data_IF_009345524400
#
_entry.id   IF_009345524400
#
_cell.length_a   1.000
_cell.length_b   1.000
_cell.length_c   1.000
_cell.angle_alpha   90.00
_cell.angle_beta   90.00
_cell.angle_gamma   90.00
#
_symmetry.space_group_name_H-M   'P 1'
#
loop_
_entity.id
_entity.type
_entity.pdbx_description
1 polymer ?
#
# COMPACT_ATOMS: atom_id res chain seq x y z
N UNK A 1 4.85 28.12 2.57
CA UNK A 1 4.56 26.97 1.32
C UNK A 1 5.41 26.02 2.21
N UNK A 2 4.98 24.51 3.13
CA UNK A 2 5.10 23.48 4.18
C UNK A 2 4.77 22.71 4.09
N UNK A 3 3.17 22.59 4.11
CA UNK A 3 2.47 21.54 4.91
C UNK A 3 2.21 20.43 3.81
N UNK A 4 2.08 20.61 2.97
CA UNK A 4 1.76 19.56 1.28
C UNK A 4 3.25 18.61 1.01
N UNK A 5 4.24 19.31 1.40
CA UNK A 5 5.89 18.38 1.62
C UNK A 5 5.77 17.21 3.24
N UNK A 6 4.67 17.51 3.99
CA UNK A 6 4.66 16.54 5.16
C UNK A 6 3.73 15.57 4.99
N UNK A 7 2.38 16.30 3.88
CA UNK A 7 1.39 15.49 4.18
C UNK A 7 1.33 13.77 3.82
N UNK A 8 1.99 13.93 2.49
CA UNK A 8 2.16 12.65 1.71
C UNK A 8 2.72 12.01 2.17
N UNK A 9 4.30 12.14 2.78
CA UNK A 9 5.32 11.09 3.91
C UNK A 9 4.44 10.96 5.03
N UNK A 10 3.44 11.86 5.76
CA UNK A 10 3.12 11.00 6.04
C UNK A 10 2.17 10.07 6.23
N UNK A 11 1.48 10.20 5.23
CA UNK A 11 0.29 9.04 4.98
C UNK A 11 0.83 8.29 3.86
N UNK A 12 1.45 8.16 3.50
CA UNK A 12 2.85 6.82 2.87
C UNK A 12 3.84 5.81 4.06
N UNK A 13 4.13 6.83 5.30
CA UNK A 13 4.20 5.80 7.01
C UNK A 13 3.36 5.35 7.25
N UNK A 14 1.66 5.71 7.04
CA UNK A 14 0.59 5.30 7.95
C UNK A 14 0.53 4.26 7.00
N UNK A 15 0.40 4.57 5.48
CA UNK A 15 -0.13 3.20 4.87
C UNK A 15 1.12 1.97 4.74
N UNK A 16 2.46 2.23 4.44
CA UNK A 16 3.13 1.11 5.38
C UNK A 16 3.00 0.99 6.60
N UNK A 17 2.90 0.94 7.88
CA UNK A 17 2.82 0.53 9.41
C UNK A 17 1.55 0.07 9.25
N UNK A 18 0.17 0.20 8.39
CA UNK A 18 -0.89 -0.23 8.39
C UNK A 18 -0.65 -1.73 7.38
N UNK A 19 -0.22 -1.37 6.46
CA UNK A 19 0.28 -2.94 6.04
C UNK A 19 1.01 -3.84 6.25
N UNK A 20 2.04 -3.48 7.35
CA UNK A 20 2.73 -4.38 7.75
C UNK A 20 1.43 -5.00 8.81
N UNK A 21 0.80 -4.63 9.63
CA UNK A 21 -0.13 -5.07 10.42
C UNK A 21 -1.14 -6.20 9.80
N UNK A 22 -1.74 -6.08 8.68
CA UNK A 22 -2.44 -6.74 7.75
C UNK A 22 -1.30 -7.92 7.30
N UNK A 23 -0.62 -7.83 6.72
CA UNK A 23 0.75 -8.94 6.44
C UNK A 23 1.40 -9.44 7.55
N UNK A 24 1.27 -9.38 8.82
CA UNK A 24 1.04 -9.51 9.77
C UNK A 24 0.42 -11.11 10.18
N UNK A 25 -1.09 -10.29 10.31
CA UNK A 25 -2.23 -11.02 11.19
C UNK A 25 -2.60 -12.32 9.65
N UNK A 26 -2.43 -11.95 8.47
CA UNK A 26 -2.25 -13.13 7.68
C UNK A 26 -1.49 -14.38 7.57
N UNK A 27 -0.43 -13.73 8.28
CA UNK A 27 0.83 -14.54 8.17
C UNK A 27 0.80 -15.46 9.15
N UNK A 28 0.87 -14.69 10.65
CA UNK A 28 0.47 -15.82 11.65
C UNK A 28 -1.38 -16.35 11.74
N UNK A 29 -1.75 -15.81 10.94
CA UNK A 29 -3.37 -16.95 11.50
C UNK A 29 -3.98 -17.40 10.48
N UNK A 30 -3.60 -17.47 9.82
CA UNK A 30 -4.43 -18.43 8.33
C UNK A 30 -4.63 -19.70 8.27
N UNK A 31 -3.73 -20.52 9.38
CA UNK A 31 -4.65 -21.78 9.75
C UNK A 31 -5.01 -22.03 10.45
N UNK A 32 -5.67 -20.93 11.66
CA UNK A 32 -6.43 -20.94 13.23
C UNK A 32 -7.76 -21.17 12.28
N UNK A 33 -8.60 -21.97 13.24
CA UNK A 33 -10.03 -22.17 13.04
C UNK A 33 -10.96 -21.17 13.20
N UNK A 34 -10.45 -19.98 13.85
CA UNK A 34 -11.34 -18.88 14.25
C UNK A 34 -10.54 -17.62 13.61
N UNK A 35 -10.20 -17.98 12.20
CA UNK A 35 -9.60 -16.70 11.35
C UNK A 35 -11.03 -15.41 11.31
N UNK A 36 -10.27 -14.45 11.66
CA UNK A 36 -10.65 -13.30 11.68
C UNK A 36 -11.41 -12.30 10.23
N UNK A 37 -11.68 -13.39 9.28
CA UNK A 37 -12.31 -12.60 7.96
C UNK A 37 -12.27 -11.81 7.93
N UNK A 38 -13.86 -10.96 8.27
CA UNK A 38 -14.28 -9.96 8.36
C UNK A 38 -13.61 -9.19 8.51
N UNK A 39 -12.74 -8.80 9.91
CA UNK A 39 -11.49 -7.82 10.04
C UNK A 39 -10.82 -7.32 9.23
N UNK A 40 -10.05 -8.86 8.58
CA UNK A 40 -8.96 -8.93 7.36
C UNK A 40 -9.79 -7.94 6.37
N UNK A 41 -10.90 -8.47 5.80
CA UNK A 41 -11.46 -7.88 4.82
C UNK A 41 -11.41 -6.45 4.63
N UNK A 42 -12.08 -6.20 6.05
CA UNK A 42 -12.36 -4.39 6.23
C UNK A 42 -10.45 -3.64 6.56
N UNK A 43 -9.86 -4.63 6.69
CA UNK A 43 -8.40 -3.80 6.61
C UNK A 43 -7.57 -3.76 5.47
N UNK A 44 -7.57 -5.20 4.88
CA UNK A 44 -7.18 -4.70 3.65
C UNK A 44 -8.00 -3.97 2.52
N UNK A 45 -9.10 -3.81 2.93
CA UNK A 45 -10.25 -2.86 2.12
C UNK A 45 -9.56 -1.06 2.44
N UNK A 46 -9.05 -1.21 3.60
CA UNK A 46 -8.93 0.27 4.09
C UNK A 46 -7.38 0.28 3.51
N UNK A 47 -6.57 -0.51 3.80
CA UNK A 47 -5.40 -0.33 3.09
C UNK A 47 -5.39 -0.17 1.42
N UNK A 48 -5.71 -0.94 0.97
CA UNK A 48 -6.26 -0.56 -0.77
C UNK A 48 -6.26 0.67 -0.71
N UNK A 49 -7.21 1.48 -0.23
CA UNK A 49 -7.79 2.99 0.08
C UNK A 49 -6.90 3.62 0.33
N UNK A 50 -5.54 3.17 1.49
CA UNK A 50 -5.14 4.49 1.91
C UNK A 50 -3.88 4.36 0.42
N UNK A 51 -3.56 3.29 0.10
CA UNK A 51 -2.05 3.18 -1.12
C UNK A 51 -2.85 3.77 -2.15
N UNK A 52 -4.61 3.59 -3.12
CA UNK A 52 -5.15 4.75 -4.14
C UNK A 52 -5.38 6.28 -2.99
N UNK A 53 -5.32 6.63 -2.18
CA UNK A 53 -5.16 8.08 -1.64
C UNK A 53 -3.84 8.42 -1.74
N UNK A 54 -2.78 7.41 -1.94
CA UNK A 54 -1.27 7.69 -1.33
C UNK A 54 -0.65 8.45 -2.81
N UNK A 55 -1.25 7.51 -4.18
CA UNK A 55 -0.98 7.65 -5.28
C UNK A 55 -1.65 8.68 -5.81
N UNK A 56 -2.95 9.07 -5.27
CA UNK A 56 -3.70 10.04 -6.09
C UNK A 56 -3.36 11.56 -5.41
N UNK A 57 -2.70 11.92 -3.89
CA UNK A 57 -1.84 12.82 -3.51
C UNK A 57 -0.84 12.65 -4.29
N UNK A 58 -0.33 11.60 -5.15
CA UNK A 58 1.60 11.98 -5.41
C UNK A 58 1.23 12.58 -6.49
N UNK A 59 0.21 12.33 -7.42
CA UNK A 59 -0.28 12.79 -8.75
C UNK A 59 -0.82 14.38 -8.25
N UNK A 60 -1.65 14.67 -7.85
CA UNK A 60 -1.76 15.90 -7.11
C UNK A 60 -0.65 16.96 -7.20
N UNK A 61 0.33 16.16 -6.43
CA UNK A 61 1.49 17.23 -6.02
C UNK A 61 1.85 17.49 -6.92
N UNK A 62 2.43 16.40 -7.69
CA UNK A 62 3.61 16.44 -8.80
C UNK A 62 2.82 17.66 -9.86
N UNK A 63 1.66 17.16 -9.96
CA UNK A 63 0.81 18.68 -11.40
C UNK A 63 0.73 20.13 -10.36
N UNK A 64 0.35 20.32 -9.04
CA UNK A 64 0.93 21.74 -8.62
C UNK A 64 2.44 21.86 -8.62
N UNK A 65 3.73 21.01 -8.24
CA UNK A 65 4.74 21.63 -7.78
C UNK A 65 5.41 21.63 -9.52
N UNK A 66 4.48 21.39 -10.38
CA UNK A 66 5.50 21.31 -11.83
C UNK A 66 4.59 22.79 -12.31
N UNK A 67 3.52 22.83 -12.07
CA UNK A 67 2.45 24.60 -12.52
C UNK A 67 3.74 25.51 -11.77
N UNK A 68 4.37 25.22 -10.82
CA UNK A 68 5.61 26.37 -9.80
C UNK A 68 7.19 26.01 -10.58
N UNK A 69 7.09 25.23 -11.47
CA UNK A 69 9.08 24.72 -11.39
C UNK A 69 9.75 24.07 -10.69
N UNK A 70 8.44 23.76 -9.40
CA UNK A 70 9.34 23.03 -8.41
C UNK A 70 8.93 21.94 -8.86
N UNK A 71 9.05 20.99 -9.51
CA UNK A 71 8.92 19.82 -9.71
C UNK A 71 9.91 18.20 -9.32
N UNK A 72 9.09 17.70 -8.38
CA UNK A 72 11.05 16.88 -7.92
C UNK A 72 10.79 15.43 -9.21
N UNK A 73 11.52 15.23 -9.58
CA UNK A 73 11.76 13.81 -10.22
C UNK A 73 12.18 12.71 -9.94
N UNK A 74 11.60 11.58 -9.32
CA UNK A 74 11.90 10.17 -8.51
C UNK A 74 11.69 9.07 -9.74
N UNK A 75 13.24 8.47 -10.06
CA UNK A 75 12.98 7.56 -10.86
C UNK A 75 12.12 6.45 -10.63
N UNK A 76 11.65 5.88 -11.32
CA UNK A 76 10.52 4.68 -11.21
C UNK A 76 9.08 5.43 -10.44
N UNK A 77 9.17 6.27 -9.84
CA UNK A 77 8.61 6.63 -8.70
C UNK A 77 6.98 6.14 -9.08
N UNK A 78 6.47 6.90 -10.05
CA UNK A 78 4.82 6.49 -10.64
C UNK A 78 4.70 5.17 -10.99
N UNK A 79 5.69 4.87 -11.62
CA UNK A 79 5.23 3.23 -12.47
C UNK A 79 5.29 2.30 -10.88
N UNK A 80 6.24 2.97 -9.90
CA UNK A 80 6.25 2.23 -8.73
C UNK A 80 4.57 1.76 -7.35
N UNK A 81 4.67 3.10 -7.51
CA UNK A 81 3.20 3.51 -7.07
C UNK A 81 1.73 2.80 -7.60
N UNK A 82 1.87 3.24 -8.44
CA UNK A 82 0.65 2.17 -9.38
C UNK A 82 1.06 0.69 -9.25
N UNK A 83 1.99 0.07 -9.45
CA UNK A 83 2.12 -1.15 -9.03
C UNK A 83 2.01 -1.66 -7.66
N UNK A 84 2.31 -0.84 -6.54
CA UNK A 84 2.09 -0.89 -5.23
C UNK A 84 0.69 -0.82 -4.84
N UNK A 85 -0.20 -0.02 -5.37
CA UNK A 85 -1.91 -0.24 -5.71
C UNK A 85 -2.68 -1.36 -6.39
N UNK A 86 -1.45 -1.55 -7.27
CA UNK A 86 -2.31 -2.84 -8.22
C UNK A 86 -2.46 -3.91 -7.43
N UNK A 87 -1.36 -4.43 -6.54
CA UNK A 87 -0.92 -5.22 -5.70
C UNK A 87 -1.99 -5.15 -4.49
N UNK A 88 -1.95 -4.35 -3.86
CA UNK A 88 -3.08 -3.92 -2.84
C UNK A 88 -4.35 -3.76 -3.35
N UNK A 89 -4.34 -3.70 -4.59
CA UNK A 89 -6.25 -4.17 -5.27
C UNK A 89 -6.19 -5.67 -5.50
N UNK A 90 -5.32 -6.18 -5.68
CA UNK A 90 -5.06 -7.43 -6.04
C UNK A 90 -5.25 -8.41 -4.23
N UNK A 91 -4.78 -8.09 -3.09
CA UNK A 91 -5.10 -8.05 -1.80
C UNK A 91 -6.28 -8.23 -1.70
N UNK A 92 -7.16 -7.32 -1.54
CA UNK A 92 -8.09 -6.96 -1.50
C UNK A 92 -9.53 -8.36 -2.07
N UNK A 93 -8.52 -7.97 -3.38
CA UNK A 93 -9.59 -8.69 -4.64
C UNK A 93 -9.87 -10.16 -3.59
N UNK A 94 -8.80 -10.77 -3.29
CA UNK A 94 -8.83 -12.28 -3.14
C UNK A 94 -9.06 -12.70 -1.80
N UNK A 95 -9.36 -11.58 -0.87
CA UNK A 95 -9.73 -11.64 0.34
C UNK A 95 -11.37 -11.59 0.23
N UNK A 96 -11.83 -11.11 -0.88
CA UNK A 96 -13.68 -11.18 -1.37
C UNK A 96 -13.79 -12.53 -2.05
N UNK A 97 -13.04 -13.65 -1.82
CA UNK A 97 -12.79 -14.37 -2.84
C UNK A 97 -14.32 -15.63 -2.37
N UNK A 98 -15.19 -16.40 -2.78
CA UNK A 98 -16.05 -17.36 -2.73
C UNK A 98 -15.64 -18.21 -1.24
N UNK A 99 -16.23 -18.93 -0.96
CA UNK A 99 -15.93 -19.67 -0.06
C UNK A 99 -17.46 -20.35 0.93
N UNK A 100 -17.48 -21.68 1.16
CA UNK A 100 -18.55 -21.85 2.02
C UNK A 100 -18.64 -21.17 3.56
N UNK A 101 -19.61 -21.29 4.54
CA UNK A 101 -19.78 -20.81 5.22
C UNK A 101 -18.85 -21.71 6.45
N UNK A 102 -17.93 -20.98 6.98
CA UNK A 102 -17.14 -21.46 8.13
C UNK A 102 -15.73 -21.51 7.49
N UNK A 103 -15.69 -21.69 5.94
CA UNK A 103 -14.48 -21.84 5.05
C UNK A 103 -14.01 -20.53 4.90
N UNK A 104 -11.83 -20.15 4.99
CA UNK A 104 -11.40 -19.65 4.31
C UNK A 104 -11.50 -19.70 2.93
N UNK A 105 -11.68 -18.48 1.95
CA UNK A 105 -11.72 -18.70 0.36
C UNK A 105 -9.93 -19.61 -0.29
N UNK A 106 -10.19 -20.53 -0.77
CA UNK A 106 -8.74 -21.07 -0.90
C UNK A 106 -7.59 -19.77 -1.96
N UNK A 107 -8.02 -18.69 -2.87
CA UNK A 107 -7.45 -17.65 -2.65
C UNK A 107 -6.67 -17.09 -1.75
N UNK A 108 -6.92 -16.97 -0.97
CA UNK A 108 -6.56 -16.23 0.60
C UNK A 108 -4.99 -16.24 1.22
N UNK A 109 -4.85 -17.65 0.03
CA UNK A 109 -3.06 -17.78 0.57
C UNK A 109 -2.52 -16.94 -0.33
N UNK A 110 -2.94 -16.59 -0.92
CA UNK A 110 -2.09 -15.31 -1.95
C UNK A 110 -2.28 -13.86 -1.18
N UNK A 111 -3.09 -13.64 -0.54
CA UNK A 111 -3.09 -12.88 0.28
C UNK A 111 -2.22 -11.89 1.19
N UNK A 112 -0.93 -12.59 1.73
CA UNK A 112 0.49 -12.49 2.39
C UNK A 112 1.14 -11.68 1.41
N UNK A 113 1.51 -12.55 0.03
CA UNK A 113 2.23 -12.95 -0.90
C UNK A 113 2.45 -10.81 -1.80
N UNK A 114 0.48 -10.48 -1.90
CA UNK A 114 0.42 -9.41 -2.23
C UNK A 114 0.77 -8.17 -1.57
N UNK A 115 0.52 -8.44 -0.07
CA UNK A 115 0.12 -7.49 0.65
C UNK A 115 2.09 -7.43 0.88
N UNK A 116 2.94 -8.28 1.44
CA UNK A 116 4.23 -8.30 1.55
C UNK A 116 4.96 -7.72 0.21
N UNK A 117 4.38 -7.87 -1.21
CA UNK A 117 5.16 -7.37 -2.32
C UNK A 117 4.92 -5.66 -2.45
N UNK A 118 3.40 -5.35 -2.13
CA UNK A 118 2.99 -3.99 -2.46
C UNK A 118 4.10 -3.10 -1.17
N UNK A 119 4.28 -3.88 0.16
CA UNK A 119 4.51 -3.16 1.13
C UNK A 119 6.58 -2.95 0.79
N UNK A 120 7.23 -4.13 0.16
CA UNK A 120 8.38 -4.38 -0.95
C UNK A 120 8.66 -2.92 -1.75
N UNK A 121 7.61 -2.93 -2.40
CA UNK A 121 7.47 -2.08 -3.36
C UNK A 121 7.28 0.00 -2.96
N UNK A 122 6.59 0.09 -1.96
CA UNK A 122 6.27 0.89 -0.94
C UNK A 122 7.69 1.42 -0.44
N UNK A 123 8.46 0.59 0.40
CA UNK A 123 9.98 0.73 0.81
C UNK A 123 11.16 1.21 -0.47
N UNK A 124 10.69 0.73 -1.30
CA UNK A 124 11.62 1.04 -2.36
C UNK A 124 11.77 2.17 -2.83
N UNK A 125 10.01 2.71 -3.06
CA UNK A 125 9.92 3.86 -3.15
C UNK A 125 10.61 4.98 -2.12
N UNK A 126 10.48 4.57 -0.78
CA UNK A 126 10.78 5.67 0.34
C UNK A 126 12.58 5.20 0.35
N UNK A 127 13.24 4.55 -0.08
CA UNK A 127 14.40 4.56 -0.42
C UNK A 127 14.96 5.43 -1.19
N UNK A 128 14.44 4.84 -2.81
CA UNK A 128 14.62 6.44 -3.44
C UNK A 128 14.40 7.37 -3.21
N UNK A 129 13.07 7.63 -2.55
CA UNK A 129 13.10 9.15 -2.26
C UNK A 129 13.99 9.85 -1.25
N UNK A 130 14.58 9.15 0.00
CA UNK A 130 15.87 9.51 0.92
C UNK A 130 17.03 9.37 0.11
N UNK A 131 17.40 8.88 -0.84
CA UNK A 131 18.92 8.51 -1.48
C UNK A 131 18.74 9.86 -2.18
N UNK A 132 17.41 10.59 -2.68
CA UNK A 132 17.16 12.08 -3.26
C UNK A 132 17.38 13.16 -2.52
N UNK A 133 17.00 13.07 -1.15
CA UNK A 133 16.87 14.01 0.09
C UNK A 133 18.79 13.92 -0.02
N UNK A 134 19.38 12.79 0.49
CA UNK A 134 20.68 12.63 0.69
C UNK A 134 21.52 13.04 -0.54
N UNK A 135 21.26 13.76 -1.83
CA UNK A 135 21.72 14.08 -3.09
C UNK A 135 22.35 13.11 -3.79
N UNK A 136 22.31 11.92 -3.52
CA UNK A 136 22.74 10.74 -4.11
C UNK A 136 21.55 10.38 -5.17
#
# INVERSE_FOLDING_TARGET
MPWYGYIHPVLALLTFGYGVTIGQLTLSRLGEWDFPLRRLRQRTLIYFLLTLANLGLGLLFDALLTGQGRAVRLLAHLPLAIAATVLALLAALVTYGKARPGEVPPSLRWHPLFTVASLAVIMTMGFTALLKVFGI
#
